data_IF_159383369447
#
_entry.id   IF_159383369447
#
_cell.length_a   1.000
_cell.length_b   1.000
_cell.length_c   1.000
_cell.angle_alpha   90.00
_cell.angle_beta   90.00
_cell.angle_gamma   90.00
#
_symmetry.space_group_name_H-M   'P 1'
#
loop_
_entity.id
_entity.type
_entity.pdbx_description
1 polymer ?
#
# COMPACT_ATOMS: atom_id res chain seq x y z
N UNK A 1 -15.81 4.00 -2.40
CA UNK A 1 -15.04 5.38 -1.58
C UNK A 1 -13.95 4.96 -0.17
N UNK A 2 -14.73 3.73 -0.17
CA UNK A 2 -13.31 3.46 0.88
C UNK A 2 -11.56 2.86 0.07
N UNK A 3 -11.86 2.40 -1.15
CA UNK A 3 -10.83 1.83 -1.78
C UNK A 3 -9.87 2.90 -2.07
N UNK A 4 -10.53 3.73 -2.33
CA UNK A 4 -9.95 5.38 -3.12
C UNK A 4 -8.86 6.06 -2.11
N UNK A 5 -9.57 5.85 -0.95
CA UNK A 5 -8.67 6.12 0.69
C UNK A 5 -7.64 5.33 1.27
N UNK A 6 -7.51 4.40 0.88
CA UNK A 6 -7.05 2.98 0.97
C UNK A 6 -5.67 3.59 0.31
N UNK A 7 -5.65 3.72 -1.37
CA UNK A 7 -4.82 4.05 -2.51
C UNK A 7 -3.97 5.00 -1.76
N UNK A 8 -4.99 6.39 -1.48
CA UNK A 8 -4.31 7.56 -1.42
C UNK A 8 -3.11 7.68 -0.03
N UNK A 9 -3.89 6.45 1.06
CA UNK A 9 -3.06 6.70 2.02
C UNK A 9 -1.75 5.88 1.73
N UNK A 10 -1.87 5.07 1.24
CA UNK A 10 -0.80 4.06 0.55
C UNK A 10 -0.12 4.93 -0.06
N UNK A 11 -0.09 5.54 -0.93
CA UNK A 11 0.60 6.81 -1.91
C UNK A 11 1.75 7.48 -0.86
N UNK A 12 0.40 8.24 0.35
CA UNK A 12 1.12 9.51 1.03
C UNK A 12 2.43 8.85 1.97
N UNK A 13 2.20 7.16 1.96
CA UNK A 13 3.24 6.50 2.91
C UNK A 13 4.46 6.44 2.63
N UNK A 14 4.41 5.83 1.07
CA UNK A 14 5.23 5.51 0.07
C UNK A 14 6.33 6.94 -0.27
N UNK A 15 5.66 7.80 0.04
CA UNK A 15 5.91 9.35 -0.37
C UNK A 15 6.59 9.77 0.94
N UNK A 16 6.31 9.47 1.94
CA UNK A 16 7.20 9.78 3.41
C UNK A 16 8.47 8.97 3.18
N UNK A 17 8.17 7.50 3.11
CA UNK A 17 9.38 7.25 3.53
C UNK A 17 10.42 7.24 2.26
N UNK A 18 10.03 7.56 1.25
CA UNK A 18 11.19 7.94 -0.04
C UNK A 18 11.69 9.29 0.37
N UNK A 19 11.08 10.05 0.65
CA UNK A 19 11.72 11.36 1.14
C UNK A 19 12.68 11.20 2.67
N UNK A 20 12.45 10.16 3.82
CA UNK A 20 12.90 10.16 4.63
C UNK A 20 14.28 9.15 4.59
N UNK A 21 14.52 8.56 3.30
CA UNK A 21 15.44 7.75 2.63
C UNK A 21 15.56 6.43 3.31
N UNK A 22 14.09 6.01 3.58
CA UNK A 22 13.93 4.98 4.30
C UNK A 22 13.68 3.21 3.01
N UNK A 23 13.23 4.39 1.65
CA UNK A 23 13.19 3.70 0.27
C UNK A 23 14.68 4.60 -0.11
N UNK A 24 15.69 3.33 -0.70
CA UNK A 24 16.55 3.57 -1.21
C UNK A 24 16.88 3.17 -2.87
N UNK A 25 15.97 2.55 -2.94
CA UNK A 25 16.23 2.26 -4.38
C UNK A 25 14.83 2.20 -5.01
N UNK A 26 14.64 2.27 -6.59
CA UNK A 26 13.57 1.50 -7.38
C UNK A 26 13.13 0.58 -7.07
N UNK A 27 13.85 -0.78 -6.60
CA UNK A 27 13.56 -1.93 -6.35
C UNK A 27 12.61 -1.79 -5.06
N UNK A 28 13.20 -1.48 -4.22
CA UNK A 28 12.83 -1.43 -2.78
C UNK A 28 11.62 -0.54 -3.43
N UNK A 29 10.98 0.55 -3.83
CA UNK A 29 9.82 1.14 -3.80
C UNK A 29 8.67 0.38 -4.72
N UNK A 30 9.32 -0.27 -5.58
CA UNK A 30 8.18 -1.35 -6.38
C UNK A 30 7.97 -2.56 -5.36
N UNK A 31 8.65 -3.18 -4.64
CA UNK A 31 8.15 -4.18 -3.60
C UNK A 31 7.70 -3.75 -2.18
N UNK A 32 7.86 -2.49 -2.31
CA UNK A 32 6.61 -1.74 -0.83
C UNK A 32 5.49 -1.83 -1.49
N UNK A 33 5.52 -1.00 -3.01
CA UNK A 33 4.27 -1.03 -3.82
C UNK A 33 3.39 -2.16 -4.21
N UNK A 34 3.78 -3.57 -4.21
CA UNK A 34 3.64 -4.51 -4.33
C UNK A 34 3.15 -5.17 -3.31
N UNK A 35 3.69 -5.09 -1.81
CA UNK A 35 3.28 -5.79 -0.50
C UNK A 35 2.23 -4.90 -0.29
N UNK A 36 1.68 -3.60 -0.28
CA UNK A 36 0.98 -3.00 0.08
C UNK A 36 -0.79 -3.14 -0.53
N UNK A 37 -0.37 -3.45 -2.15
CA UNK A 37 -1.39 -3.48 -2.53
C UNK A 37 -1.83 -5.18 -2.09
N UNK A 38 -0.90 -6.24 -1.89
CA UNK A 38 -1.39 -7.88 -1.96
C UNK A 38 -2.04 -7.30 -0.44
N UNK A 39 -1.57 -6.63 0.58
CA UNK A 39 -1.94 -6.55 2.14
C UNK A 39 -3.63 -5.90 1.91
N UNK A 40 -3.84 -5.09 1.04
CA UNK A 40 -5.34 -4.32 0.52
C UNK A 40 -6.03 -5.14 0.04
N UNK A 41 -5.41 -6.23 -0.84
CA UNK A 41 -6.51 -6.98 -1.53
C UNK A 41 -6.97 -8.63 -0.70
N UNK A 42 -6.03 -8.63 0.87
CA UNK A 42 -6.40 -9.64 1.94
C UNK A 42 -7.47 -9.21 2.47
N UNK A 43 -7.40 -7.95 2.78
CA UNK A 43 -8.49 -6.90 3.25
C UNK A 43 -10.05 -7.40 2.90
N UNK A 44 -9.63 -6.51 1.15
CA UNK A 44 -10.60 -6.70 0.75
C UNK A 44 -11.55 -8.21 0.82
N UNK A 45 -10.78 -9.40 -0.05
CA UNK A 45 -11.19 -10.68 0.19
C UNK A 45 -11.89 -10.88 1.28
N UNK A 46 -11.36 -10.77 2.79
CA UNK A 46 -11.94 -10.85 4.06
C UNK A 46 -12.65 -10.37 4.24
N UNK A 47 -13.41 -9.34 3.91
CA UNK A 47 -14.59 -8.82 3.99
C UNK A 47 -15.50 -9.25 3.64
N UNK A 48 -15.50 -9.96 2.28
CA UNK A 48 -16.58 -10.43 1.40
C UNK A 48 -17.10 -11.76 1.73
N UNK A 49 -16.44 -12.54 2.26
CA UNK A 49 -16.81 -13.82 3.36
C UNK A 49 -17.49 -13.32 4.97
N UNK A 50 -17.20 -12.48 5.27
CA UNK A 50 -17.73 -12.05 6.40
C UNK A 50 -19.24 -11.28 6.26
N UNK A 51 -19.82 -11.33 5.37
CA UNK A 51 -21.55 -10.76 5.13
C UNK A 51 -22.04 -12.13 4.11
#
# INVERSE_FOLDING_TARGET
MVERELFKNMMKRVIDDTEKNKIRSSDELIQTLIKEINDQNIITKNKHIAN
#
